data_IF_075189159277
#
_entry.id   IF_075189159277
#
_cell.length_a   1.000
_cell.length_b   1.000
_cell.length_c   1.000
_cell.angle_alpha   90.00
_cell.angle_beta   90.00
_cell.angle_gamma   90.00
#
_symmetry.space_group_name_H-M   'P 1'
#
loop_
_entity.id
_entity.type
_entity.pdbx_description
1 polymer ?
#
# COMPACT_ATOMS: atom_id res chain seq x y z
N UNK A 1 -4.49 13.21 29.86
CA UNK A 1 -3.45 13.34 30.26
C UNK A 1 -2.65 13.12 28.86
N UNK A 2 -1.97 13.86 28.20
CA UNK A 2 -0.74 13.96 27.40
C UNK A 2 0.59 12.87 28.14
N UNK A 3 0.82 11.74 27.02
CA UNK A 3 1.71 10.77 26.86
C UNK A 3 2.83 11.05 26.24
N UNK A 4 4.15 11.10 26.95
CA UNK A 4 5.23 10.63 26.17
C UNK A 4 5.48 9.38 26.22
N UNK A 5 6.28 9.42 24.73
CA UNK A 5 6.57 7.53 24.15
C UNK A 5 7.21 7.92 23.22
N UNK A 6 8.02 6.88 22.52
CA UNK A 6 8.84 6.73 21.61
C UNK A 6 8.38 6.73 20.12
N UNK A 7 9.22 7.89 19.53
CA UNK A 7 8.33 7.84 17.83
C UNK A 7 9.69 8.45 16.46
N UNK A 8 9.93 7.88 15.98
CA UNK A 8 10.98 7.89 14.41
C UNK A 8 10.29 8.84 13.87
N UNK A 9 11.04 10.28 14.00
CA UNK A 9 11.46 11.04 12.89
C UNK A 9 11.99 11.16 11.75
N UNK A 10 11.93 11.71 10.77
CA UNK A 10 12.09 12.15 9.88
C UNK A 10 12.42 14.30 10.21
N UNK A 11 13.91 14.81 10.33
CA UNK A 11 14.26 15.71 11.00
C UNK A 11 14.27 17.05 9.67
N UNK A 12 14.46 16.20 9.04
CA UNK A 12 14.98 17.29 7.13
C UNK A 12 15.38 16.28 6.71
N UNK A 13 14.76 16.87 5.07
CA UNK A 13 15.15 16.46 4.19
C UNK A 13 16.32 15.45 3.64
N UNK A 14 16.54 14.30 3.60
CA UNK A 14 17.67 13.64 3.48
C UNK A 14 18.27 13.11 4.61
N UNK A 15 18.43 13.46 5.65
CA UNK A 15 19.01 13.54 6.58
C UNK A 15 18.36 11.94 7.31
N UNK A 16 19.23 11.03 7.62
CA UNK A 16 18.60 9.90 8.52
C UNK A 16 17.71 9.89 9.69
N UNK A 17 16.93 8.89 9.62
CA UNK A 17 15.93 8.89 11.10
C UNK A 17 15.95 9.17 12.54
N UNK A 18 15.56 9.35 12.98
CA UNK A 18 15.55 9.47 14.42
C UNK A 18 14.64 8.94 15.71
N UNK A 19 15.27 8.12 16.24
CA UNK A 19 14.14 7.53 17.60
C UNK A 19 14.32 8.82 18.67
N UNK A 20 13.23 9.66 19.24
CA UNK A 20 13.04 10.65 20.05
C UNK A 20 11.72 10.12 20.64
N UNK A 21 11.94 10.75 22.00
CA UNK A 21 10.10 11.32 22.68
C UNK A 21 9.63 12.31 21.95
N UNK A 22 8.28 11.40 21.73
CA UNK A 22 7.30 12.52 21.18
C UNK A 22 6.13 13.03 22.40
N UNK A 23 5.56 13.71 22.35
CA UNK A 23 4.06 13.69 23.21
C UNK A 23 2.79 13.45 21.90
N UNK A 24 1.93 12.58 22.69
CA UNK A 24 0.64 11.89 22.29
C UNK A 24 -0.28 13.09 23.42
N UNK A 25 -0.89 13.66 22.58
CA UNK A 25 -2.05 14.50 23.47
C UNK A 25 -3.24 13.95 23.48
N UNK A 26 -4.15 13.98 24.62
CA UNK A 26 -5.44 13.08 24.81
C UNK A 26 -6.35 13.34 23.56
N UNK A 27 -7.32 12.78 23.01
CA UNK A 27 -7.70 12.76 21.29
C UNK A 27 -8.97 13.93 21.79
N UNK A 28 -8.93 14.74 20.68
CA UNK A 28 -10.35 15.62 20.49
C UNK A 28 -11.30 14.66 20.37
N UNK A 29 -12.17 15.65 19.62
CA UNK A 29 -13.53 15.11 19.35
C UNK A 29 -13.60 14.53 17.96
N UNK A 30 -13.55 13.42 17.49
CA UNK A 30 -13.54 12.87 16.22
C UNK A 30 -11.83 11.82 16.01
N UNK A 31 -11.28 11.70 17.11
CA UNK A 31 -9.88 11.47 17.14
C UNK A 31 -9.59 9.76 17.96
N UNK A 32 -8.95 9.24 17.93
CA UNK A 32 -8.72 7.87 18.68
C UNK A 32 -7.29 8.44 18.90
N UNK A 33 -6.42 7.55 20.03
CA UNK A 33 -5.39 7.36 20.37
C UNK A 33 -5.13 5.78 20.12
N UNK A 34 -3.94 5.70 19.38
CA UNK A 34 -3.56 4.01 19.30
C UNK A 34 -2.31 3.42 19.69
N UNK A 35 -2.63 2.61 20.55
CA UNK A 35 -0.94 1.90 20.64
C UNK A 35 -0.74 1.03 19.79
N UNK A 36 0.43 1.39 19.20
CA UNK A 36 0.53 0.66 18.26
C UNK A 36 1.06 -0.66 18.21
N UNK A 37 1.23 -1.99 18.08
CA UNK A 37 2.25 -2.99 18.06
C UNK A 37 2.72 -3.37 16.70
N UNK A 38 2.18 -3.13 15.72
CA UNK A 38 3.37 -3.55 14.59
C UNK A 38 3.51 -2.61 13.29
N UNK A 39 4.28 -2.03 12.77
CA UNK A 39 4.34 -1.02 11.25
C UNK A 39 4.68 -1.39 10.41
N UNK A 40 4.51 -1.83 9.34
CA UNK A 40 5.50 -1.98 8.27
C UNK A 40 6.26 -0.94 7.94
N UNK A 41 7.04 -1.39 7.11
CA UNK A 41 8.54 -0.13 6.06
C UNK A 41 7.93 0.02 4.84
N UNK A 42 7.50 1.14 4.22
CA UNK A 42 7.40 1.21 3.15
C UNK A 42 8.16 1.73 2.30
N UNK A 43 8.52 2.48 1.16
CA UNK A 43 8.28 3.35 -0.04
C UNK A 43 8.24 5.15 0.08
N UNK A 44 7.16 4.98 0.47
CA UNK A 44 6.14 5.93 0.48
C UNK A 44 7.23 6.80 2.27
N UNK A 45 7.25 5.73 2.85
CA UNK A 45 8.62 6.75 4.57
C UNK A 45 9.47 6.80 3.90
N UNK A 46 10.11 6.19 3.05
CA UNK A 46 11.25 6.87 2.44
C UNK A 46 11.14 8.11 1.69
N UNK A 47 10.00 8.19 1.11
CA UNK A 47 9.99 9.48 0.10
C UNK A 47 9.63 10.52 0.68
N UNK A 48 9.18 10.22 2.09
CA UNK A 48 9.21 11.46 3.56
C UNK A 48 9.91 11.62 3.76
N UNK A 49 10.91 10.89 4.04
CA UNK A 49 12.59 11.36 4.42
C UNK A 49 12.93 11.79 3.53
N UNK A 50 13.03 11.14 2.25
CA UNK A 50 13.69 11.97 1.30
C UNK A 50 13.01 13.53 0.65
N UNK A 51 11.65 13.89 0.89
CA UNK A 51 11.15 15.03 0.52
C UNK A 51 10.79 15.08 -0.94
N UNK A 52 10.15 13.49 -0.98
CA UNK A 52 9.70 13.61 -2.36
C UNK A 52 7.77 13.78 -2.07
N UNK A 53 7.52 14.01 -0.94
CA UNK A 53 5.66 14.03 -1.02
C UNK A 53 5.75 15.87 -0.69
N UNK A 54 6.39 16.34 0.24
CA UNK A 54 6.18 17.81 0.38
C UNK A 54 7.36 17.74 1.70
N UNK A 55 7.70 19.51 1.66
CA UNK A 55 8.86 19.75 3.06
C UNK A 55 8.16 20.27 4.24
N UNK A 56 7.13 19.22 4.63
CA UNK A 56 6.93 19.73 6.31
C UNK A 56 7.63 19.33 7.35
N UNK A 57 8.60 18.98 7.11
CA UNK A 57 9.15 18.78 8.38
C UNK A 57 9.13 19.21 9.52
N UNK A 58 9.79 18.59 10.47
CA UNK A 58 9.51 17.17 11.04
C UNK A 58 8.71 16.25 10.61
N UNK A 59 8.80 15.10 10.12
CA UNK A 59 7.94 14.01 9.49
C UNK A 59 7.44 12.93 11.04
N UNK A 60 6.62 12.85 11.30
CA UNK A 60 6.61 11.54 11.99
C UNK A 60 6.22 10.63 11.43
N UNK A 61 6.99 9.10 11.01
CA UNK A 61 6.64 8.20 9.49
C UNK A 61 5.94 7.01 10.27
N UNK A 62 5.94 6.38 9.12
CA UNK A 62 4.52 4.89 9.38
C UNK A 62 3.59 5.09 9.40
N UNK A 63 2.67 4.15 8.08
CA UNK A 63 1.35 4.03 7.75
C UNK A 63 1.17 2.98 7.79
N UNK A 64 1.50 1.83 7.58
CA UNK A 64 1.01 0.45 7.56
C UNK A 64 0.67 -0.32 9.13
N UNK A 65 0.17 0.19 9.90
CA UNK A 65 0.15 -0.36 11.27
C UNK A 65 -1.13 -0.52 11.51
N UNK A 66 -1.03 -1.68 12.44
CA UNK A 66 -2.17 -2.49 13.35
C UNK A 66 -1.84 -2.23 15.02
N UNK A 67 -2.58 -1.73 15.51
CA UNK A 67 -2.71 -1.56 17.10
C UNK A 67 -3.82 -2.01 17.66
N UNK A 68 -4.01 -1.44 19.24
CA UNK A 68 -5.44 -1.33 19.76
C UNK A 68 -5.66 0.14 20.67
N UNK A 69 -6.67 0.63 20.11
CA UNK A 69 -7.48 1.66 20.41
C UNK A 69 -7.23 1.66 22.34
N UNK A 70 -6.33 2.98 22.42
CA UNK A 70 -6.42 2.67 23.81
C UNK A 70 -7.51 4.28 24.77
N UNK A 71 -7.81 5.24 23.94
CA UNK A 71 -8.86 6.30 23.90
C UNK A 71 -8.95 6.76 22.81
N UNK A 72 -10.49 7.53 22.93
CA UNK A 72 -11.39 8.17 21.72
C UNK A 72 -11.73 9.84 22.36
N UNK A 73 -12.18 10.40 21.32
CA UNK A 73 -12.37 12.10 21.96
C UNK A 73 -13.85 11.62 22.00
N UNK A 74 -14.67 12.72 22.22
CA UNK A 74 -16.35 12.95 22.20
C UNK A 74 -16.70 12.26 20.72
N UNK A 75 -17.55 12.28 20.23
CA UNK A 75 -18.51 11.58 19.13
C UNK A 75 -17.89 11.16 18.44
N UNK A 76 -16.56 9.87 18.91
CA UNK A 76 -16.24 8.52 18.31
C UNK A 76 -17.32 7.49 18.32
N UNK A 77 -18.37 7.42 17.27
CA UNK A 77 -18.77 5.55 17.33
C UNK A 77 -18.35 4.24 16.69
N UNK A 78 -17.31 5.04 15.67
CA UNK A 78 -16.72 3.78 14.73
C UNK A 78 -16.07 3.01 15.62
N UNK A 79 -15.25 3.20 16.89
CA UNK A 79 -14.10 2.41 17.44
C UNK A 79 -14.37 2.68 19.13
N UNK A 80 -13.77 1.90 20.19
CA UNK A 80 -13.84 1.96 21.53
C UNK A 80 -12.57 1.41 22.26
N UNK A 81 -11.88 1.83 22.99
CA UNK A 81 -11.07 1.54 23.54
C UNK A 81 -11.24 0.20 23.90
N UNK A 82 -10.20 -0.49 23.48
CA UNK A 82 -9.63 -1.82 23.75
C UNK A 82 -10.08 -2.79 22.19
N UNK A 83 -10.33 -1.97 21.31
CA UNK A 83 -10.81 -2.58 19.77
C UNK A 83 -9.46 -2.72 19.15
N UNK A 84 -9.12 -4.10 18.19
CA UNK A 84 -8.15 -4.14 17.89
C UNK A 84 -8.24 -3.75 16.36
N UNK A 85 -7.53 -2.49 15.70
CA UNK A 85 -7.31 -2.16 14.40
C UNK A 85 -6.48 -2.01 13.41
N UNK A 86 -6.77 -2.25 11.88
CA UNK A 86 -5.64 -1.21 10.94
C UNK A 86 -5.97 0.04 11.03
N UNK A 87 -4.38 0.85 10.60
CA UNK A 87 -4.92 1.70 10.45
C UNK A 87 -4.65 2.04 9.11
N UNK A 88 -5.76 3.47 8.58
CA UNK A 88 -5.76 3.50 6.84
C UNK A 88 -5.50 5.06 7.02
N UNK A 89 -4.79 5.50 5.86
CA UNK A 89 -4.63 7.25 5.33
C UNK A 89 -6.12 7.30 4.84
N UNK A 90 -7.19 6.75 5.04
CA UNK A 90 -8.41 7.30 4.16
C UNK A 90 -9.65 7.75 4.86
N UNK A 91 -10.13 7.98 6.00
CA UNK A 91 -11.22 8.84 6.61
C UNK A 91 -11.95 9.24 5.88
N UNK A 92 -12.89 8.49 5.11
CA UNK A 92 -14.17 9.03 4.39
C UNK A 92 -14.64 9.81 4.90
N UNK A 93 -14.91 10.81 4.71
CA UNK A 93 -16.22 12.46 5.08
C UNK A 93 -17.60 11.66 4.86
N UNK A 94 -18.03 11.37 3.67
CA UNK A 94 -19.54 10.80 3.28
C UNK A 94 -19.97 12.14 2.71
N UNK A 95 -18.99 13.13 2.41
CA UNK A 95 -20.28 14.87 2.15
C UNK A 95 -19.24 15.14 0.78
N UNK A 96 -18.47 15.29 0.76
CA UNK A 96 -18.01 15.57 -0.53
C UNK A 96 -18.49 14.56 -2.04
N UNK A 97 -17.93 15.58 -3.21
CA UNK A 97 -18.87 15.09 -4.38
C UNK A 97 -18.80 13.32 -4.27
N UNK A 98 -17.35 12.84 -4.51
CA UNK A 98 -16.81 11.67 -4.72
C UNK A 98 -18.07 10.68 -3.68
N UNK A 99 -18.29 11.31 -2.46
CA UNK A 99 -18.63 10.35 -1.72
C UNK A 99 -20.02 10.29 -1.92
N UNK A 100 -21.23 11.29 -2.13
CA UNK A 100 -22.22 11.22 -2.47
C UNK A 100 -22.63 10.25 -4.02
N UNK A 101 -21.84 10.20 -4.46
CA UNK A 101 -21.96 9.76 -5.77
C UNK A 101 -21.34 7.94 -5.63
N UNK A 102 -21.05 7.87 -4.21
CA UNK A 102 -20.81 6.55 -4.42
C UNK A 102 -19.22 5.75 -4.43
N UNK A 103 -18.69 7.08 -4.85
CA UNK A 103 -17.41 6.80 -5.37
C UNK A 103 -16.10 7.39 -4.18
N UNK A 104 -16.76 6.16 -3.15
CA UNK A 104 -16.09 6.49 -1.60
C UNK A 104 -14.42 6.57 -1.53
N UNK A 105 -14.17 5.98 -2.25
CA UNK A 105 -12.50 5.58 -2.68
C UNK A 105 -11.76 6.74 -3.42
N UNK A 106 -12.26 7.53 -4.21
CA UNK A 106 -11.71 9.01 -4.36
C UNK A 106 -12.62 10.23 -3.72
N UNK A 107 -12.66 9.67 -2.28
CA UNK A 107 -12.61 11.05 -0.76
C UNK A 107 -11.89 11.80 -0.98
N UNK A 108 -12.24 12.99 -2.03
CA UNK A 108 -11.40 14.59 -1.42
C UNK A 108 -10.89 14.77 -0.40
N UNK A 109 -12.04 14.79 0.92
CA UNK A 109 -11.96 15.05 2.12
C UNK A 109 -11.75 14.67 3.07
N UNK A 110 -10.51 13.78 3.02
CA UNK A 110 -10.14 12.77 3.93
C UNK A 110 -9.84 13.18 5.36
N UNK A 111 -10.16 12.90 6.32
CA UNK A 111 -10.09 13.11 7.80
C UNK A 111 -8.52 13.16 8.39
N UNK A 112 -7.94 14.14 8.69
CA UNK A 112 -7.20 13.40 9.75
C UNK A 112 -7.13 14.00 11.37
N UNK A 113 -6.29 13.78 12.03
CA UNK A 113 -6.46 14.28 13.39
C UNK A 113 -6.24 15.82 13.49
N UNK A 114 -6.51 16.39 14.50
CA UNK A 114 -6.90 18.17 14.56
C UNK A 114 -5.85 19.35 15.23
N UNK A 115 -5.43 17.74 16.31
CA UNK A 115 -4.10 17.91 17.70
C UNK A 115 -3.16 17.25 17.20
N UNK A 116 -2.49 18.37 17.45
CA UNK A 116 -0.84 17.90 16.81
C UNK A 116 -0.16 17.06 17.89
N UNK A 117 0.33 16.18 17.96
CA UNK A 117 1.61 15.56 18.17
C UNK A 117 3.34 16.10 18.19
N UNK A 118 3.89 16.39 18.99
CA UNK A 118 5.25 17.04 19.45
C UNK A 118 6.38 16.45 19.79
N UNK A 119 7.42 16.75 19.46
CA UNK A 119 9.05 16.76 19.93
C UNK A 119 8.50 16.98 21.39
N UNK A 120 8.87 15.85 22.57
CA UNK A 120 8.93 15.96 23.89
C UNK A 120 10.06 16.72 24.48
N UNK A 121 11.44 16.28 24.07
CA UNK A 121 12.64 16.53 24.87
C UNK A 121 13.32 16.76 23.82
N UNK A 122 14.48 17.52 24.26
CA UNK A 122 15.87 17.46 23.08
C UNK A 122 15.68 18.62 22.27
N UNK A 123 16.60 18.49 21.58
CA UNK A 123 16.56 19.36 19.88
C UNK A 123 15.02 19.48 19.64
N UNK A 124 14.56 20.91 19.34
CA UNK A 124 13.29 21.16 18.92
C UNK A 124 12.45 21.05 19.77
N UNK A 125 12.59 20.60 21.19
CA UNK A 125 11.34 20.25 22.04
C UNK A 125 9.87 21.49 21.68
N UNK A 126 8.95 20.77 21.51
CA UNK A 126 7.74 21.74 21.71
C UNK A 126 7.34 21.78 20.12
N UNK A 127 8.40 21.05 19.07
CA UNK A 127 7.66 21.60 17.56
C UNK A 127 7.08 20.70 17.08
N UNK A 128 5.52 20.58 16.27
CA UNK A 128 5.11 20.02 16.09
C UNK A 128 5.64 19.22 15.31
N UNK A 129 4.75 17.80 14.56
CA UNK A 129 4.99 16.77 14.31
C UNK A 129 4.11 16.66 12.86
N UNK A 130 4.21 16.11 11.77
CA UNK A 130 3.73 15.87 10.50
C UNK A 130 3.70 14.79 10.58
N UNK A 131 2.71 13.50 10.80
CA UNK A 131 2.27 12.19 10.64
C UNK A 131 2.78 12.14 8.91
N UNK A 132 3.11 10.90 8.54
CA UNK A 132 3.12 10.39 7.69
C UNK A 132 2.14 10.35 7.39
N UNK A 133 1.00 10.57 6.27
CA UNK A 133 -0.54 9.86 5.78
C UNK A 133 -1.15 10.34 6.56
N UNK A 134 -0.86 11.60 7.47
CA UNK A 134 -1.38 11.34 8.78
C UNK A 134 -2.17 10.45 9.77
N UNK A 135 -0.99 10.06 9.58
CA UNK A 135 -0.75 8.44 10.84
C UNK A 135 0.25 8.71 11.36
N UNK A 136 1.24 8.25 11.07
CA UNK A 136 2.78 9.04 11.77
C UNK A 136 2.73 7.34 12.92
N UNK A 137 2.88 6.15 12.07
CA UNK A 137 2.75 4.72 13.42
C UNK A 137 4.08 4.24 13.68
N UNK A 138 5.49 4.61 12.89
CA UNK A 138 6.78 4.46 14.04
C UNK A 138 6.84 4.90 15.09
N UNK A 139 5.66 4.62 16.14
CA UNK A 139 5.79 5.24 17.07
C UNK A 139 5.32 4.37 18.39
N UNK A 140 5.51 4.42 20.06
CA UNK A 140 4.84 3.27 20.67
C UNK A 140 3.13 3.60 20.68
N UNK A 141 2.74 5.14 20.30
CA UNK A 141 1.49 5.45 20.10
C UNK A 141 1.09 6.16 19.09
N UNK A 142 -0.08 6.58 18.46
CA UNK A 142 -0.15 8.02 17.89
C UNK A 142 -1.60 7.98 17.88
N UNK A 143 -1.85 9.67 17.48
CA UNK A 143 -2.75 9.87 17.26
C UNK A 143 -3.85 10.18 15.55
N UNK A 144 -4.80 9.67 15.58
CA UNK A 144 -5.54 9.80 14.17
C UNK A 144 -6.71 10.26 14.18
N UNK A 145 -7.77 10.33 13.23
CA UNK A 145 -8.78 10.28 13.04
C UNK A 145 -9.45 9.13 13.77
N UNK A 146 -10.62 9.14 14.21
CA UNK A 146 -11.30 7.39 14.57
C UNK A 146 -11.35 6.89 12.59
N UNK A 147 -11.75 7.55 11.99
CA UNK A 147 -11.98 7.28 10.54
C UNK A 147 -11.15 6.71 10.05
N UNK A 148 -10.02 6.72 10.24
CA UNK A 148 -8.06 5.88 10.43
C UNK A 148 -8.41 5.00 10.72
N UNK A 149 -9.32 4.32 11.76
CA UNK A 149 -9.05 2.96 12.41
C UNK A 149 -10.10 2.26 11.56
N UNK A 150 -9.77 0.78 11.29
CA UNK A 150 -10.75 0.10 11.06
C UNK A 150 -10.48 -1.33 11.78
N UNK A 151 -11.90 -1.35 12.58
CA UNK A 151 -12.12 -2.56 13.66
C UNK A 151 -11.85 -3.83 12.89
N UNK A 152 -10.86 -4.69 13.21
CA UNK A 152 -10.97 -6.65 12.40
C UNK A 152 -10.48 -7.27 13.74
N UNK A 153 -10.60 -8.76 13.69
CA UNK A 153 -10.73 -9.54 14.86
C UNK A 153 -9.36 -9.58 15.46
N UNK A 154 -9.58 -9.81 16.45
CA UNK A 154 -8.04 -9.44 17.62
C UNK A 154 -7.14 -10.76 17.67
N UNK A 155 -8.01 -11.90 17.05
CA UNK A 155 -6.68 -12.74 16.83
C UNK A 155 -5.59 -12.69 15.50
N UNK A 156 -5.98 -12.14 14.50
CA UNK A 156 -5.45 -11.97 13.54
C UNK A 156 -3.31 -10.99 14.37
N UNK A 157 -2.93 -12.06 13.36
CA UNK A 157 -1.16 -11.55 13.84
C UNK A 157 -0.86 -9.99 13.23
N UNK A 158 -0.74 -9.21 13.88
CA UNK A 158 -0.44 -7.73 14.00
C UNK A 158 0.35 -7.26 12.75
N UNK A 159 1.33 -8.27 12.62
CA UNK A 159 2.71 -8.35 11.38
C UNK A 159 2.22 -8.11 10.58
N UNK A 160 1.29 -9.20 9.97
CA UNK A 160 0.61 -9.62 8.85
C UNK A 160 -0.53 -8.62 8.22
N UNK A 161 -1.49 -8.45 9.41
CA UNK A 161 -2.88 -7.89 9.06
C UNK A 161 -2.38 -6.12 9.05
N UNK A 162 -1.33 -5.71 10.00
CA UNK A 162 -0.98 -3.72 9.49
C UNK A 162 -0.81 -4.07 8.48
N UNK A 163 0.06 -4.63 7.59
CA UNK A 163 0.20 -4.31 6.16
C UNK A 163 -0.61 -3.90 5.04
N UNK A 164 -1.79 -4.44 5.78
CA UNK A 164 -3.36 -3.71 4.50
C UNK A 164 -3.12 -2.26 4.36
N UNK A 165 -2.50 -1.79 5.45
CA UNK A 165 -2.42 -0.28 5.57
C UNK A 165 -2.04 0.36 4.74
N UNK A 166 -1.27 -0.40 3.63
CA UNK A 166 -0.90 -0.02 2.44
C UNK A 166 -0.19 -0.81 1.26
N UNK A 167 0.31 -1.48 1.12
CA UNK A 167 0.82 -1.45 0.35
C UNK A 167 0.35 -3.20 -0.24
N UNK A 168 -0.05 -3.73 0.82
CA UNK A 168 -0.46 -5.24 0.38
C UNK A 168 -2.27 -4.79 0.00
N UNK A 169 -2.64 -4.16 0.17
CA UNK A 169 -4.37 -3.55 -0.39
C UNK A 169 -3.64 -3.03 -1.37
N UNK A 170 -2.86 -2.25 -1.41
CA UNK A 170 -3.07 -1.32 -3.06
C UNK A 170 -2.75 -2.52 -3.92
N UNK A 171 -1.89 -3.55 -4.02
CA UNK A 171 -1.85 -4.71 -4.58
C UNK A 171 -2.77 -5.15 -4.86
N UNK A 172 -3.70 -6.43 -3.91
CA UNK A 172 -4.71 -6.71 -4.13
C UNK A 172 -5.84 -5.79 -4.64
N UNK A 173 -5.76 -4.93 -4.05
CA UNK A 173 -7.19 -3.55 -4.79
C UNK A 173 -6.69 -3.44 -6.37
N UNK A 174 -5.29 -3.39 -6.81
CA UNK A 174 -5.35 -2.81 -8.14
C UNK A 174 -5.75 -4.36 -8.98
N UNK A 175 -5.31 -5.48 -8.53
CA UNK A 175 -5.52 -6.62 -9.24
C UNK A 175 -7.41 -7.13 -9.77
N UNK A 176 -8.35 -6.69 -8.26
CA UNK A 176 -9.46 -6.98 -7.72
C UNK A 176 -10.24 -5.79 -8.46
N UNK A 177 -10.15 -5.44 -7.40
CA UNK A 177 -10.77 -4.15 -7.66
C UNK A 177 -10.97 -2.99 -8.79
N UNK A 178 -9.80 -2.34 -9.25
CA UNK A 178 -9.64 -1.39 -10.09
C UNK A 178 -9.56 -2.83 -11.39
N UNK A 179 -8.92 -3.85 -11.52
CA UNK A 179 -8.69 -4.18 -12.68
C UNK A 179 -9.59 -5.37 -13.22
N UNK A 180 -10.46 -5.43 -12.29
CA UNK A 180 -11.00 -5.74 -12.35
C UNK A 180 -11.21 -7.78 -12.64
N UNK A 181 -9.75 -8.18 -12.02
CA UNK A 181 -9.33 -9.37 -12.12
C UNK A 181 -10.32 -10.61 -11.14
N UNK A 182 -11.08 -11.81 -12.16
CA UNK A 182 -12.10 -12.42 -12.06
C UNK A 182 -11.74 -14.10 -12.79
N UNK A 183 -12.49 -15.28 -12.33
CA UNK A 183 -12.09 -16.33 -13.30
C UNK A 183 -12.80 -15.94 -14.34
N UNK A 184 -11.52 -16.68 -15.41
CA UNK A 184 -11.63 -16.74 -17.36
C UNK A 184 -11.11 -15.03 -17.50
N UNK A 185 -10.52 -14.16 -16.80
CA UNK A 185 -9.75 -13.57 -16.85
C UNK A 185 -8.10 -13.73 -16.80
N UNK A 186 -7.27 -13.58 -17.63
CA UNK A 186 -5.84 -13.74 -17.69
C UNK A 186 -5.61 -11.90 -16.80
N UNK A 187 -4.14 -12.04 -16.12
CA UNK A 187 -3.59 -11.01 -15.55
C UNK A 187 -1.94 -11.42 -15.71
N UNK A 188 -1.37 -9.95 -16.12
CA UNK A 188 -0.04 -9.40 -15.79
C UNK A 188 0.06 -8.78 -15.09
N UNK A 189 1.49 -8.71 -14.18
CA UNK A 189 2.18 -7.81 -13.36
C UNK A 189 3.33 -7.56 -13.54
N UNK A 190 3.97 -6.33 -14.12
CA UNK A 190 4.86 -6.21 -14.42
C UNK A 190 5.75 -5.33 -13.26
N UNK A 191 6.77 -6.03 -12.52
CA UNK A 191 6.95 -5.40 -11.17
C UNK A 191 6.26 -6.55 -9.98
N UNK A 192 7.61 -6.97 -9.88
CA UNK A 192 7.46 -8.12 -8.70
C UNK A 192 7.83 -7.66 -7.36
N UNK A 193 7.81 -6.26 -6.94
CA UNK A 193 7.75 -5.47 -5.35
C UNK A 193 6.68 -5.97 -4.88
N UNK A 194 6.84 -5.24 -3.40
CA UNK A 194 6.13 -5.61 -2.45
C UNK A 194 4.36 -5.31 -3.18
N UNK A 195 4.15 -4.29 -3.93
CA UNK A 195 2.54 -4.13 -4.34
C UNK A 195 2.48 -4.80 -5.73
N UNK A 196 3.43 -5.33 -6.15
CA UNK A 196 3.31 -6.19 -7.27
C UNK A 196 2.90 -8.04 -6.87
N UNK A 197 3.69 -7.99 -5.70
CA UNK A 197 3.64 -10.03 -5.46
C UNK A 197 1.79 -9.73 -5.04
N UNK A 198 2.09 -8.55 -4.28
CA UNK A 198 0.29 -8.84 -4.01
C UNK A 198 -0.59 -8.58 -4.42
N UNK A 199 -0.36 -7.89 -5.89
CA UNK A 199 -1.43 -7.95 -7.08
C UNK A 199 -1.42 -9.56 -7.62
N UNK A 200 -0.87 -10.48 -8.12
CA UNK A 200 -0.60 -11.74 -7.93
C UNK A 200 -1.07 -12.01 -6.89
N UNK A 201 -1.37 -12.06 -5.87
CA UNK A 201 -1.83 -12.84 -4.76
C UNK A 201 -3.03 -12.44 -5.11
N UNK A 202 -4.11 -11.21 -5.21
CA UNK A 202 -5.16 -10.76 -5.62
C UNK A 202 -5.63 -11.38 -6.35
N UNK A 203 -4.80 -11.52 -8.03
CA UNK A 203 -5.01 -12.39 -9.44
C UNK A 203 -5.66 -13.84 -9.17
N UNK A 204 -4.55 -14.34 -8.34
CA UNK A 204 -4.82 -16.12 -7.83
C UNK A 204 -6.06 -16.36 -7.54
N UNK A 205 -6.26 -15.57 -5.59
CA UNK A 205 -7.38 -15.47 -4.76
C UNK A 205 -8.14 -14.88 -5.80
N UNK A 206 -8.82 -14.11 -6.75
CA UNK A 206 -9.58 -13.92 -7.71
C UNK A 206 -10.41 -15.21 -8.72
N UNK A 207 -9.19 -16.01 -8.50
CA UNK A 207 -8.85 -16.51 -9.61
C UNK A 207 -8.89 -16.43 -11.19
N UNK A 208 -8.32 -16.12 -11.54
CA UNK A 208 -7.67 -15.33 -12.47
C UNK A 208 -6.85 -16.45 -13.24
N UNK A 209 -6.53 -16.58 -14.27
CA UNK A 209 -5.49 -17.67 -15.04
C UNK A 209 -5.61 -17.44 -16.94
N UNK A 210 -3.94 -17.39 -16.94
CA UNK A 210 -3.03 -17.68 -16.21
C UNK A 210 -2.87 -16.02 -15.04
N UNK A 211 -1.82 -16.24 -14.52
CA UNK A 211 -1.63 -15.24 -13.75
C UNK A 211 -0.13 -15.45 -13.95
N UNK A 212 0.58 -14.24 -14.64
CA UNK A 212 1.83 -14.00 -15.11
C UNK A 212 2.37 -12.54 -14.39
N UNK A 213 4.09 -12.95 -14.01
CA UNK A 213 4.77 -12.49 -13.09
C UNK A 213 5.61 -11.54 -14.02
N UNK A 214 5.90 -10.61 -14.14
CA UNK A 214 7.16 -9.90 -14.80
C UNK A 214 8.17 -9.19 -14.27
N UNK A 215 9.20 -8.65 -14.01
CA UNK A 215 10.04 -8.48 -13.40
C UNK A 215 11.65 -9.27 -13.87
N UNK A 216 12.80 -8.55 -13.77
CA UNK A 216 14.09 -8.47 -14.10
C UNK A 216 14.95 -9.70 -13.17
N UNK A 217 14.26 -9.51 -11.67
CA UNK A 217 15.10 -10.33 -10.86
C UNK A 217 14.41 -11.56 -10.85
N UNK A 218 15.54 -12.66 -10.70
CA UNK A 218 14.69 -13.87 -10.27
C UNK A 218 14.23 -14.64 -9.08
N UNK A 219 14.94 -13.61 -8.26
CA UNK A 219 14.43 -14.01 -6.67
C UNK A 219 12.77 -13.44 -5.91
N UNK A 220 12.92 -12.10 -6.97
CA UNK A 220 11.14 -11.51 -6.88
C UNK A 220 10.32 -12.11 -7.74
N UNK A 221 10.82 -12.66 -8.92
CA UNK A 221 10.12 -13.69 -10.03
C UNK A 221 9.60 -15.34 -8.97
N UNK A 222 10.74 -16.15 -8.27
CA UNK A 222 10.73 -17.07 -7.73
C UNK A 222 9.43 -16.76 -6.29
N UNK A 223 9.68 -15.47 -5.52
CA UNK A 223 8.48 -15.35 -4.64
C UNK A 223 6.93 -14.92 -5.01
N UNK A 224 6.85 -14.65 -6.16
CA UNK A 224 5.54 -14.54 -7.19
C UNK A 224 5.44 -15.90 -7.00
N UNK A 225 5.99 -16.73 -7.49
CA UNK A 225 5.36 -18.13 -7.71
C UNK A 225 4.48 -18.85 -6.69
N UNK A 226 5.55 -18.45 -5.68
CA UNK A 226 4.93 -18.99 -3.85
C UNK A 226 3.46 -18.06 -3.79
N UNK A 227 3.37 -17.00 -4.30
CA UNK A 227 2.28 -16.05 -4.14
C UNK A 227 1.38 -16.35 -4.91
N UNK A 228 1.31 -17.04 -5.53
CA UNK A 228 0.20 -17.54 -6.90
C UNK A 228 0.74 -17.39 -8.48
N UNK A 229 1.60 -16.88 -8.59
CA UNK A 229 2.08 -16.94 -10.13
C UNK A 229 1.78 -17.88 -11.05
N UNK A 230 1.05 -18.11 -12.04
CA UNK A 230 1.19 -19.61 -13.05
C UNK A 230 2.23 -19.28 -13.82
N UNK A 231 2.78 -18.49 -14.28
CA UNK A 231 3.55 -18.21 -15.33
C UNK A 231 4.84 -16.94 -14.92
N UNK A 232 6.03 -16.82 -14.98
CA UNK A 232 7.34 -16.11 -14.80
C UNK A 232 7.90 -15.62 -15.99
N UNK A 233 8.06 -14.22 -16.15
CA UNK A 233 8.78 -13.76 -17.37
C UNK A 233 9.88 -13.07 -16.72
N UNK A 234 11.53 -13.78 -17.01
CA UNK A 234 12.12 -12.74 -16.79
C UNK A 234 12.71 -11.17 -18.36
N UNK A 235 12.01 -10.22 -17.81
CA UNK A 235 12.26 -9.44 -18.72
C UNK A 235 13.68 -8.68 -18.59
N UNK A 236 14.91 -9.09 -18.63
CA UNK A 236 16.28 -8.67 -18.81
C UNK A 236 16.33 -9.45 -19.79
N UNK A 237 15.94 -10.66 -20.37
CA UNK A 237 16.14 -11.83 -21.32
C UNK A 237 15.00 -12.00 -22.19
N UNK A 238 13.80 -11.41 -22.10
CA UNK A 238 12.85 -11.63 -23.14
C UNK A 238 11.86 -10.37 -22.98
N UNK A 239 11.36 -10.17 -24.65
CA UNK A 239 10.22 -8.87 -24.37
C UNK A 239 9.16 -9.32 -23.92
N UNK A 240 8.66 -8.66 -22.64
CA UNK A 240 7.68 -8.99 -21.94
C UNK A 240 6.31 -9.18 -22.75
N UNK A 241 6.00 -8.21 -23.54
CA UNK A 241 4.76 -7.65 -24.33
C UNK A 241 4.45 -8.93 -24.66
N UNK A 242 5.97 -9.59 -25.83
CA UNK A 242 5.46 -10.72 -26.34
C UNK A 242 5.42 -12.38 -25.96
N UNK A 243 6.20 -12.49 -24.73
CA UNK A 243 5.92 -13.00 -24.07
C UNK A 243 4.72 -13.50 -23.02
N UNK A 244 3.98 -12.62 -22.77
CA UNK A 244 2.84 -12.30 -21.74
C UNK A 244 2.06 -12.59 -23.25
N UNK A 245 2.06 -11.87 -24.51
CA UNK A 245 1.03 -12.30 -25.65
C UNK A 245 0.73 -14.16 -25.81
N UNK A 246 1.99 -14.85 -25.84
CA UNK A 246 1.94 -15.96 -26.01
C UNK A 246 1.76 -17.21 -25.24
N UNK A 247 2.00 -16.71 -23.92
CA UNK A 247 1.00 -17.53 -22.71
C UNK A 247 -0.16 -17.19 -22.78
N UNK A 248 -0.85 -15.56 -23.13
CA UNK A 248 -2.70 -15.55 -22.64
C UNK A 248 -3.03 -16.50 -24.37
N UNK A 249 -2.14 -16.79 -25.37
CA UNK A 249 -2.94 -17.46 -26.52
C UNK A 249 -2.65 -18.72 -26.42
N UNK A 250 -1.83 -19.20 -25.04
CA UNK A 250 -2.17 -20.83 -24.56
C UNK A 250 -3.80 -21.06 -23.82
N UNK A 251 -3.96 -20.17 -23.48
CA UNK A 251 -4.71 -20.14 -22.52
C UNK A 251 -6.09 -19.88 -22.88
N UNK A 252 -6.16 -18.69 -23.90
CA UNK A 252 -7.24 -17.86 -24.53
C UNK A 252 -6.93 -17.73 -26.39
N UNK A 253 -6.98 -18.88 -27.53
CA UNK A 253 -6.71 -18.76 -28.61
C UNK A 253 -7.28 -17.42 -29.10
N UNK A 254 -6.26 -16.86 -30.17
CA UNK A 254 -6.34 -15.47 -30.57
C UNK A 254 -6.01 -13.96 -29.12
N UNK A 255 -5.95 -14.95 -28.39
CA UNK A 255 -5.52 -13.54 -27.34
C UNK A 255 -4.29 -12.92 -27.51
N UNK A 256 -4.18 -11.34 -27.64
CA UNK A 256 -2.76 -10.50 -28.06
C UNK A 256 -2.20 -9.92 -26.86
N UNK A 257 -2.62 -10.83 -25.62
CA UNK A 257 -2.23 -9.66 -24.42
C UNK A 257 -3.18 -10.59 -23.22
N UNK A 258 -3.00 -9.84 -22.31
CA UNK A 258 -3.44 -9.90 -20.45
C UNK A 258 -4.80 -9.48 -20.92
N UNK A 259 -6.27 -9.97 -20.05
CA UNK A 259 -7.00 -9.04 -19.85
C UNK A 259 -7.03 -7.96 -19.02
N UNK A 260 -5.75 -8.22 -18.04
CA UNK A 260 -5.74 -7.14 -16.81
C UNK A 260 -4.07 -6.84 -17.11
N UNK A 261 -3.38 -5.70 -17.21
CA UNK A 261 -2.05 -5.64 -17.19
C UNK A 261 -2.05 -4.58 -15.95
N UNK A 262 -1.42 -4.87 -14.64
CA UNK A 262 -0.95 -4.35 -13.65
C UNK A 262 0.53 -3.90 -13.53
N UNK A 263 0.55 -2.82 -13.39
CA UNK A 263 2.11 -2.46 -13.93
C UNK A 263 2.13 -1.46 -12.46
N UNK A 264 3.56 -1.95 -11.83
CA UNK A 264 3.79 -1.16 -10.17
C UNK A 264 5.17 -1.45 -10.24
N UNK A 265 5.95 -1.01 -11.31
CA UNK A 265 7.20 -0.26 -10.73
C UNK A 265 7.44 1.07 -10.77
N UNK A 266 6.34 1.99 -12.13
CA UNK A 266 6.27 3.23 -11.78
C UNK A 266 7.32 4.05 -12.77
N UNK A 267 7.38 3.29 -13.81
CA UNK A 267 8.29 3.90 -14.82
C UNK A 267 7.54 4.04 -16.76
N UNK A 268 8.04 5.39 -17.32
CA UNK A 268 7.53 5.39 -18.54
C UNK A 268 7.70 3.86 -19.44
N UNK A 269 8.89 3.14 -19.56
CA UNK A 269 9.16 2.28 -20.26
C UNK A 269 7.95 0.90 -19.86
N UNK A 270 7.88 0.67 -18.70
CA UNK A 270 6.90 -0.10 -18.07
C UNK A 270 5.63 -0.07 -18.15
N UNK A 271 4.68 1.84 -18.30
CA UNK A 271 4.02 1.85 -18.27
C UNK A 271 3.65 1.80 -20.16
N UNK A 272 4.45 1.63 -20.69
CA UNK A 272 4.46 1.80 -22.46
C UNK A 272 4.42 0.02 -22.63
N UNK A 273 5.12 -0.84 -22.11
CA UNK A 273 5.12 -2.48 -21.98
C UNK A 273 3.58 -2.67 -21.38
N UNK A 274 2.95 -1.96 -20.41
CA UNK A 274 1.92 -2.42 -20.06
C UNK A 274 0.53 -2.05 -20.70
N UNK A 275 0.60 -1.06 -21.84
CA UNK A 275 -0.08 -0.57 -22.93
C UNK A 275 -0.50 -1.72 -23.99
N UNK A 276 1.01 -2.15 -24.49
CA UNK A 276 1.04 -3.03 -25.24
C UNK A 276 0.60 -4.20 -25.02
N UNK A 277 1.16 -5.08 -23.80
CA UNK A 277 0.88 -6.41 -23.32
C UNK A 277 -0.78 -6.81 -22.90
N UNK A 278 -1.45 -5.75 -22.73
CA UNK A 278 -2.96 -5.86 -22.74
C UNK A 278 -3.45 -6.16 -23.78
N UNK A 279 -4.93 -7.26 -23.89
CA UNK A 279 -5.25 -7.81 -24.88
C UNK A 279 -6.19 -6.66 -25.10
N UNK A 280 -7.16 -7.09 -26.31
CA UNK A 280 -8.00 -6.14 -27.02
C UNK A 280 -9.30 -5.39 -25.96
N UNK A 281 -9.37 -4.63 -25.50
CA UNK A 281 -10.44 -4.42 -24.71
C UNK A 281 -10.04 -4.28 -23.10
N UNK A 282 -8.66 -4.75 -23.17
CA UNK A 282 -8.05 -5.11 -21.59
C UNK A 282 -8.20 -4.04 -21.13
N UNK A 283 -7.58 -4.16 -19.54
CA UNK A 283 -7.43 -2.94 -18.86
C UNK A 283 -6.04 -2.93 -18.23
N UNK A 284 -5.10 -1.76 -18.06
CA UNK A 284 -3.88 -1.33 -17.78
C UNK A 284 -4.10 -0.58 -16.61
N UNK A 285 -3.50 -1.00 -15.73
CA UNK A 285 -4.17 -0.82 -13.90
C UNK A 285 -2.49 -0.03 -13.79
N UNK A 286 -2.42 1.30 -13.54
CA UNK A 286 -1.18 2.01 -12.80
C UNK A 286 -1.37 2.37 -11.31
N UNK A 287 -0.21 1.24 -10.61
CA UNK A 287 0.10 1.27 -8.99
C UNK A 287 0.97 1.39 -8.71
N UNK A 288 2.06 1.60 -9.64
CA UNK A 288 3.34 2.15 -9.56
C UNK A 288 3.42 3.91 -9.57
N UNK A 289 4.04 4.06 -8.62
CA UNK A 289 3.97 6.29 -8.52
C UNK A 289 5.41 5.91 -8.89
N UNK A 290 5.49 6.78 -10.21
CA UNK A 290 6.32 7.70 -11.22
C UNK A 290 6.73 8.52 -10.04
N UNK A 291 7.90 9.21 -10.52
CA UNK A 291 8.71 10.57 -10.53
C UNK A 291 7.81 11.91 -10.57
N UNK A 292 7.75 12.43 -10.12
CA UNK A 292 6.46 14.18 -10.47
C UNK A 292 7.62 14.42 -12.05
N UNK A 293 8.72 13.99 -12.32
CA UNK A 293 9.01 14.79 -13.85
C UNK A 293 9.14 13.66 -14.70
N UNK A 294 8.65 12.48 -14.63
CA UNK A 294 8.23 11.27 -15.22
C UNK A 294 7.04 11.84 -16.37
N UNK A 295 7.20 11.76 -17.70
CA UNK A 295 6.02 11.80 -18.35
C UNK A 295 5.31 10.95 -19.53
N UNK A 296 3.95 10.75 -19.45
CA UNK A 296 3.71 9.82 -20.21
C UNK A 296 4.32 9.33 -21.33
N UNK A 297 4.64 7.88 -21.84
CA UNK A 297 5.82 7.55 -23.11
C UNK A 297 4.80 8.14 -24.13
N UNK A 298 5.54 7.98 -25.35
CA UNK A 298 4.88 8.08 -26.88
C UNK A 298 4.19 7.32 -27.28
N UNK A 299 2.52 7.06 -27.25
CA UNK A 299 1.94 5.85 -27.82
C UNK A 299 1.03 6.46 -28.96
N UNK A 300 1.09 5.95 -30.61
CA UNK A 300 0.52 6.66 -31.08
C UNK A 300 -0.98 6.77 -30.69
N UNK A 301 -2.15 7.43 -31.49
CA UNK A 301 -3.11 7.97 -30.98
C UNK A 301 -4.26 6.49 -31.58
N UNK A 302 -3.83 6.05 -32.92
CA UNK A 302 -4.13 5.16 -33.48
C UNK A 302 -3.95 3.56 -32.84
N UNK A 303 -3.01 3.53 -31.99
CA UNK A 303 -2.71 2.02 -30.67
C UNK A 303 -4.11 2.37 -29.89
N UNK A 304 -4.14 3.36 -29.34
CA UNK A 304 -5.10 4.01 -28.13
C UNK A 304 -6.56 3.66 -28.49
N UNK A 305 -6.70 4.01 -29.93
CA UNK A 305 -8.14 3.79 -30.40
C UNK A 305 -8.12 2.42 -30.88
N UNK A 306 -7.33 1.80 -31.70
CA UNK A 306 -7.28 0.56 -31.99
C UNK A 306 -7.68 -0.51 -31.17
N UNK A 307 -7.10 -0.07 -30.16
CA UNK A 307 -6.88 -1.50 -28.80
C UNK A 307 -7.83 -1.56 -27.94
N UNK A 308 -8.58 -0.13 -27.76
CA UNK A 308 -10.13 0.07 -26.82
C UNK A 308 -9.72 -0.13 -25.73
N UNK A 309 -10.80 -0.72 -24.59
CA UNK A 309 -10.20 -1.19 -23.39
C UNK A 309 -9.56 0.31 -22.26
N UNK A 310 -9.26 0.24 -21.29
CA UNK A 310 -9.20 1.32 -20.11
C UNK A 310 -7.50 1.54 -19.74
N UNK A 311 -7.33 2.91 -19.10
CA UNK A 311 -5.98 2.74 -18.70
C UNK A 311 -6.75 3.82 -17.43
N UNK A 312 -6.09 3.03 -16.46
CA UNK A 312 -6.62 3.36 -14.96
C UNK A 312 -5.83 3.40 -13.79
N UNK A 313 -5.66 4.40 -13.11
CA UNK A 313 -4.57 4.32 -12.16
C UNK A 313 -5.62 3.97 -10.63
N UNK A 314 -4.56 3.16 -9.98
CA UNK A 314 -5.49 2.38 -8.80
C UNK A 314 -4.90 3.41 -7.52
N UNK A 315 -5.30 3.91 -6.85
CA UNK A 315 -5.16 4.70 -5.75
C UNK A 315 -5.81 3.43 -4.89
N UNK A 316 -4.68 3.64 -3.34
CA UNK A 316 -4.86 2.40 -2.48
C UNK A 316 -5.33 0.90 -2.81
N UNK A 317 -5.63 0.59 -4.06
CA UNK A 317 -6.22 -0.64 -4.67
C UNK A 317 -7.67 -0.53 -5.03
N UNK A 318 -8.15 0.81 -5.25
CA UNK A 318 -9.55 1.32 -4.71
C UNK A 318 -10.19 0.77 -3.43
N UNK A 319 -9.44 0.69 -2.37
CA UNK A 319 -9.79 0.03 -1.13
C UNK A 319 -10.99 1.23 -0.60
N UNK A 320 -12.05 0.51 -0.15
CA UNK A 320 -12.84 0.67 1.11
C UNK A 320 -12.30 0.19 2.65
N UNK A 321 -11.50 0.47 3.30
CA UNK A 321 -11.41 -0.20 4.70
C UNK A 321 -12.46 -0.79 5.45
N UNK A 322 -13.20 -0.27 5.78
CA UNK A 322 -14.01 -0.60 6.45
C UNK A 322 -15.05 -2.00 6.00
N UNK A 323 -14.82 -2.16 4.69
CA UNK A 323 -15.79 -3.26 3.89
C UNK A 323 -14.46 -4.49 3.84
N UNK A 324 -12.78 -3.77 3.23
CA UNK A 324 -12.34 -4.58 2.99
C UNK A 324 -11.53 -5.27 3.75
N UNK A 325 -11.01 -4.56 4.98
CA UNK A 325 -9.96 -5.23 6.13
C UNK A 325 -10.44 -6.30 6.28
N UNK A 326 -11.76 -5.91 7.24
CA UNK A 326 -12.32 -7.66 7.86
C UNK A 326 -12.62 -8.39 6.94
N UNK A 327 -13.16 -8.43 5.36
CA UNK A 327 -13.46 -9.46 4.51
C UNK A 327 -11.76 -10.38 4.27
N UNK A 328 -10.78 -9.62 4.42
CA UNK A 328 -9.40 -9.90 4.20
C UNK A 328 -8.70 -10.59 5.38
N UNK A 329 -9.01 -10.40 6.42
CA UNK A 329 -8.72 -10.80 7.72
C UNK A 329 -9.27 -12.18 8.36
N UNK A 330 -10.62 -12.09 7.48
CA UNK A 330 -11.38 -13.30 7.02
C UNK A 330 -10.63 -14.13 6.62
N UNK A 331 -10.60 -13.76 5.15
CA UNK A 331 -9.53 -14.85 4.15
C UNK A 331 -8.43 -15.32 4.80
N UNK A 332 -7.46 -14.45 5.37
CA UNK A 332 -6.42 -14.94 5.99
C UNK A 332 -6.30 -15.85 6.97
N UNK A 333 -7.44 -15.70 8.01
CA UNK A 333 -7.34 -16.79 9.04
C UNK A 333 -7.95 -18.10 8.61
N UNK A 334 -8.82 -17.98 7.31
CA UNK A 334 -9.14 -18.96 7.04
C UNK A 334 -8.78 -20.08 5.91
N UNK A 335 -7.31 -19.55 5.71
CA UNK A 335 -6.10 -19.63 4.98
C UNK A 335 -6.01 -19.49 3.41
N UNK A 336 -7.21 -18.83 3.27
CA UNK A 336 -7.62 -18.77 1.62
C UNK A 336 -6.36 -17.59 1.44
N UNK A 337 -5.67 -16.78 2.06
CA UNK A 337 -5.18 -15.66 1.50
C UNK A 337 -4.11 -15.55 2.89
N UNK A 338 -2.80 -15.78 2.34
CA UNK A 338 -1.37 -16.06 3.10
C UNK A 338 -0.85 -14.40 4.06
N UNK A 339 -0.94 -13.42 4.30
CA UNK A 339 -0.77 -12.63 4.59
C UNK A 339 0.50 -12.73 5.38
N UNK A 340 1.12 -13.80 6.06
CA UNK A 340 2.46 -13.79 6.26
C UNK A 340 3.67 -13.91 5.34
N UNK A 341 3.46 -14.38 4.54
CA UNK A 341 4.25 -14.55 3.33
C UNK A 341 4.93 -13.07 2.73
N UNK A 342 4.10 -12.23 2.96
CA UNK A 342 4.65 -10.77 2.95
C UNK A 342 5.36 -9.86 3.99
N UNK A 343 5.57 -10.36 5.31
CA UNK A 343 6.61 -10.22 6.23
C UNK A 343 7.98 -10.99 6.19
N UNK A 344 8.38 -10.19 5.77
CA UNK A 344 9.93 -10.65 5.49
C UNK A 344 10.78 -10.55 6.99
N UNK A 345 10.87 -9.77 7.81
CA UNK A 345 11.39 -9.76 8.81
C UNK A 345 10.98 -8.66 9.47
N UNK A 346 10.56 -9.38 10.83
CA UNK A 346 10.43 -8.11 12.18
C UNK A 346 11.96 -7.82 12.58
N UNK A 347 12.13 -6.52 12.98
CA UNK A 347 12.31 -5.55 13.41
C UNK A 347 12.24 -4.50 14.46
N UNK A 348 13.27 -3.85 14.95
CA UNK A 348 12.73 -3.06 16.52
C UNK A 348 12.86 -1.29 15.85
N UNK A 349 12.16 -0.62 16.99
CA UNK A 349 11.51 0.63 16.19
C UNK A 349 12.91 1.49 16.09
N UNK A 350 14.16 1.04 16.71
CA UNK A 350 15.45 1.92 16.39
C UNK A 350 16.31 1.30 15.06
N UNK A 351 15.53 0.35 14.39
CA UNK A 351 16.02 -0.53 12.80
C UNK A 351 15.93 0.58 11.54
N UNK A 352 14.58 1.10 11.63
CA UNK A 352 13.88 1.49 11.08
C UNK A 352 15.13 2.28 9.73
N UNK A 353 15.76 3.30 9.98
CA UNK A 353 17.41 3.78 8.83
C UNK A 353 18.16 2.53 8.14
N UNK A 354 18.04 1.50 9.02
CA UNK A 354 18.40 0.59 8.19
C UNK A 354 17.79 -0.78 7.37
N UNK A 355 16.64 -0.81 7.89
CA UNK A 355 15.66 -1.13 7.22
C UNK A 355 15.15 -0.32 6.04
N UNK A 356 15.15 0.81 5.67
CA UNK A 356 15.30 1.99 4.58
C UNK A 356 16.66 1.74 3.62
N UNK A 357 17.27 1.07 4.04
CA UNK A 357 19.18 0.76 3.47
C UNK A 357 18.60 -0.65 2.85
N UNK A 358 18.24 -1.55 3.56
CA UNK A 358 18.02 -2.60 2.68
C UNK A 358 16.58 -3.17 1.38
N UNK A 359 15.48 -2.32 1.91
CA UNK A 359 14.79 -1.75 0.87
C UNK A 359 15.43 -1.04 -0.53
N UNK A 360 16.20 -0.01 -0.30
CA UNK A 360 16.86 0.02 -1.56
C UNK A 360 17.47 -0.56 -2.34
N UNK A 361 18.48 -1.48 -1.66
CA UNK A 361 19.24 -2.81 -2.48
C UNK A 361 18.06 -4.16 -3.05
N UNK A 362 16.96 -3.56 -2.39
CA UNK A 362 15.79 -4.77 -2.86
C UNK A 362 16.09 -5.93 -2.33
N UNK A 363 16.43 -6.13 -0.87
CA UNK A 363 16.92 -7.24 -0.46
C UNK A 363 16.00 -8.31 0.84
N UNK A 364 14.07 -7.02 0.64
CA UNK A 364 13.70 -7.51 1.01
C UNK A 364 12.34 -6.65 0.58
N UNK A 365 10.91 -8.02 0.76
CA UNK A 365 9.72 -7.39 0.52
C UNK A 365 9.27 -6.61 1.58
N UNK A 366 8.97 -6.78 2.61
CA UNK A 366 8.63 -6.37 3.92
C UNK A 366 9.05 -6.10 5.41
N UNK A 367 9.73 -4.93 5.56
CA UNK A 367 10.79 -5.31 7.48
C UNK A 367 8.91 -4.42 7.81
N UNK A 368 9.04 -5.69 9.05
CA UNK A 368 7.75 -5.01 9.85
C UNK A 368 8.77 -4.45 11.35
N UNK A 369 8.39 -3.26 11.83
CA UNK A 369 8.48 -2.74 13.25
C UNK A 369 7.52 -3.37 14.15
N UNK A 370 8.13 -4.34 14.87
CA UNK A 370 7.26 -4.56 16.33
C UNK A 370 7.38 -4.00 17.31
N UNK A 371 6.29 -2.87 18.14
CA UNK A 371 6.53 -2.17 19.04
C UNK A 371 6.44 -2.88 20.32
#
# INVERSE_FOLDING_TARGET
>A
MSQVVKGVIARAKGAPVETVNITIPDPGPGEAVVKIQTCGVCHTDLHYREGGINDEFPFLLGHEAAGVVEAVGDDVSEVAPGDFVILNWRAVCGECRACKRGDLQYCFDSKNATQKMTIADGEGAGTELSPALGIGAFAEKTLVAAGQCTKVDPEARAAAVGLLGCGVMAGLGAAINTGGATRGKSLAVIGCGGVGVAAIAGGALAGAMPVIAVDIDAKKLAKAKELGATHTVDSSATDPVEAIAEICDKYYPGAEGADVVVEAVGRPETWKQAFYARDLAGTVVLVGVPNPEMTVPEIPLIDVFGRGGALKSSWYGDCLPNRDFPMLVDLYQSGRLDLDAFVTEEIGIGDVEAAFEKMHHGDVLRSVVVI
#
